data_IF_608894863640
#
_entry.id   IF_608894863640
#
_cell.length_a   1.000
_cell.length_b   1.000
_cell.length_c   1.000
_cell.angle_alpha   90.00
_cell.angle_beta   90.00
_cell.angle_gamma   90.00
#
_symmetry.space_group_name_H-M   'P 1'
#
loop_
_entity.id
_entity.type
_entity.pdbx_description
1 polymer ?
#
# COMPACT_ATOMS: atom_id res chain seq x y z
N UNK A 1 -10.26 3.88 -50.59
CA UNK A 1 -10.82 4.42 -48.89
C UNK A 1 -9.65 5.21 -48.86
N UNK A 2 -9.79 6.47 -48.30
CA UNK A 2 -8.77 7.68 -48.29
C UNK A 2 -8.58 7.00 -46.81
N UNK A 3 -7.53 6.37 -46.89
CA UNK A 3 -6.61 6.50 -44.98
C UNK A 3 -6.49 8.42 -44.83
N UNK A 4 -7.03 8.66 -43.57
CA UNK A 4 -6.04 10.19 -43.05
C UNK A 4 -5.30 9.40 -42.56
N UNK A 5 -4.00 9.88 -42.75
CA UNK A 5 -2.96 10.19 -41.80
C UNK A 5 -3.55 10.94 -40.80
N UNK A 6 -3.80 9.82 -39.67
CA UNK A 6 -3.67 10.65 -37.93
C UNK A 6 -2.16 11.39 -37.80
N UNK A 7 -2.09 12.71 -37.42
CA UNK A 7 -1.00 13.09 -37.20
C UNK A 7 -0.95 12.68 -35.44
N UNK A 8 -0.56 11.84 -35.28
CA UNK A 8 -0.39 11.67 -33.62
C UNK A 8 0.46 12.76 -32.34
N UNK A 9 1.39 13.51 -33.60
CA UNK A 9 1.71 14.61 -32.55
C UNK A 9 0.39 15.84 -32.35
N UNK A 10 -0.54 15.87 -33.33
CA UNK A 10 -1.57 16.70 -33.14
C UNK A 10 -2.73 16.00 -31.89
N UNK A 11 -2.99 14.49 -31.88
CA UNK A 11 -3.03 13.88 -30.59
C UNK A 11 -2.90 13.58 -29.71
N UNK A 12 -1.50 14.10 -28.97
CA UNK A 12 -0.75 14.05 -28.01
C UNK A 12 -0.52 15.19 -27.47
N UNK A 13 -0.47 16.82 -28.69
CA UNK A 13 -1.11 17.73 -28.27
C UNK A 13 -2.55 17.29 -27.51
N UNK A 14 -3.27 17.07 -28.36
CA UNK A 14 -4.61 17.42 -27.46
C UNK A 14 -5.02 16.39 -25.96
N UNK A 15 -4.24 15.37 -26.07
CA UNK A 15 -4.35 14.71 -25.11
C UNK A 15 -3.53 15.55 -23.75
N UNK A 16 -2.56 16.34 -24.11
CA UNK A 16 -1.72 17.00 -23.06
C UNK A 16 -2.62 18.20 -22.78
N UNK A 17 -3.46 18.58 -23.66
CA UNK A 17 -4.66 19.60 -23.46
C UNK A 17 -5.68 19.03 -22.74
N UNK A 18 -6.48 18.11 -22.92
CA UNK A 18 -7.72 18.02 -22.06
C UNK A 18 -7.76 16.85 -20.90
N UNK A 19 -6.25 16.51 -20.41
CA UNK A 19 -5.73 16.19 -19.23
C UNK A 19 -4.67 16.95 -18.64
N UNK A 20 -5.08 18.24 -18.17
CA UNK A 20 -3.75 18.76 -17.68
C UNK A 20 -3.42 18.21 -16.36
N UNK A 21 -3.99 17.67 -15.56
CA UNK A 21 -3.56 16.60 -14.51
C UNK A 21 -2.11 15.87 -14.77
N UNK A 22 -1.89 15.78 -16.28
CA UNK A 22 -0.52 14.96 -16.44
C UNK A 22 0.31 16.35 -16.41
N UNK A 23 0.18 17.78 -15.96
CA UNK A 23 1.00 18.37 -16.62
C UNK A 23 1.29 19.34 -15.21
N UNK A 24 1.08 18.51 -14.03
CA UNK A 24 1.44 18.88 -12.69
C UNK A 24 1.44 18.51 -11.71
N UNK A 25 2.87 17.41 -11.14
CA UNK A 25 3.70 16.93 -9.75
C UNK A 25 5.09 18.07 -9.84
N UNK A 26 4.28 19.55 -9.59
CA UNK A 26 5.47 20.81 -9.30
C UNK A 26 4.96 20.27 -7.61
N UNK A 27 6.13 19.24 -7.13
CA UNK A 27 6.72 19.30 -5.91
C UNK A 27 7.76 18.43 -6.28
N UNK A 28 9.11 19.41 -6.46
CA UNK A 28 10.35 19.53 -6.71
C UNK A 28 10.97 18.88 -5.36
N UNK A 29 10.19 17.14 -4.43
CA UNK A 29 11.02 16.52 -3.81
C UNK A 29 11.12 15.60 -4.03
N UNK A 30 13.01 15.64 -4.60
CA UNK A 30 13.73 14.38 -4.86
C UNK A 30 12.90 13.28 -4.66
N UNK A 31 13.11 11.64 -5.00
CA UNK A 31 12.90 10.48 -4.99
C UNK A 31 14.09 10.74 -3.59
N UNK A 32 13.54 9.58 -2.44
CA UNK A 32 13.59 9.23 -1.39
C UNK A 32 13.18 8.01 -1.01
N UNK A 33 14.06 7.41 -0.36
CA UNK A 33 13.71 6.16 0.01
C UNK A 33 13.87 6.04 1.90
N UNK A 34 13.39 7.03 2.19
CA UNK A 34 13.45 7.35 3.85
C UNK A 34 11.95 7.87 4.14
N UNK A 35 11.79 7.15 5.65
CA UNK A 35 10.23 7.58 5.92
C UNK A 35 10.39 9.35 6.25
N UNK A 36 9.05 9.96 5.98
CA UNK A 36 9.26 11.07 5.86
C UNK A 36 9.20 11.68 7.71
N UNK A 37 9.99 12.31 8.31
CA UNK A 37 9.73 12.44 9.56
C UNK A 37 8.78 12.96 10.01
N UNK A 38 8.31 14.36 9.56
CA UNK A 38 6.78 14.95 9.72
C UNK A 38 5.92 14.53 9.14
N UNK A 39 5.69 13.46 8.47
CA UNK A 39 4.30 12.77 8.64
C UNK A 39 3.86 12.83 9.78
N UNK A 40 2.25 13.46 9.40
CA UNK A 40 1.63 13.31 10.66
C UNK A 40 1.16 14.42 11.39
N UNK A 41 0.70 13.94 12.31
CA UNK A 41 0.42 15.09 13.86
C UNK A 41 1.45 14.65 14.76
N UNK A 42 2.94 15.83 14.42
CA UNK A 42 3.84 15.52 15.51
C UNK A 42 5.03 15.37 14.29
N UNK A 43 5.87 14.88 15.46
CA UNK A 43 7.28 14.53 14.73
C UNK A 43 7.30 13.30 15.07
N UNK A 44 7.66 12.34 14.16
CA UNK A 44 7.90 10.61 14.24
C UNK A 44 8.68 10.25 15.43
N UNK A 45 8.57 9.26 16.54
CA UNK A 45 9.73 8.71 17.31
C UNK A 45 10.37 7.99 15.95
N UNK A 46 11.56 8.02 16.51
CA UNK A 46 12.43 6.86 15.74
C UNK A 46 12.30 5.48 15.59
N UNK A 47 11.89 4.72 16.86
CA UNK A 47 11.20 3.54 16.52
C UNK A 47 10.26 3.88 15.37
N UNK A 48 9.13 4.56 15.41
CA UNK A 48 8.29 4.58 14.19
C UNK A 48 8.52 4.71 12.60
N UNK A 49 9.79 5.70 12.83
CA UNK A 49 10.46 6.63 11.53
C UNK A 49 11.84 4.96 11.34
N UNK A 50 12.12 3.83 11.82
CA UNK A 50 12.59 2.55 11.79
C UNK A 50 11.35 1.57 11.59
N UNK A 51 10.26 1.56 11.88
CA UNK A 51 9.14 0.50 11.27
C UNK A 51 8.82 0.84 9.70
N UNK A 52 8.81 2.48 9.32
CA UNK A 52 8.31 3.32 8.50
C UNK A 52 9.49 2.92 7.28
N UNK A 53 10.84 2.82 7.85
CA UNK A 53 11.92 2.64 7.10
C UNK A 53 11.44 1.25 6.36
N UNK A 54 11.65 0.20 7.33
CA UNK A 54 11.32 -1.34 6.97
C UNK A 54 10.53 -1.38 5.84
N UNK A 55 9.62 -0.63 5.55
CA UNK A 55 8.75 -1.05 4.12
C UNK A 55 9.66 -0.56 3.14
N UNK A 56 9.78 0.82 3.42
CA UNK A 56 10.65 1.75 2.33
C UNK A 56 11.56 1.50 1.49
N UNK A 57 12.93 1.41 2.41
CA UNK A 57 14.48 1.11 1.96
C UNK A 57 13.99 -0.40 1.34
N UNK A 58 13.66 -1.62 1.13
CA UNK A 58 13.76 -2.34 0.21
C UNK A 58 13.22 -1.98 -1.50
N UNK A 59 12.71 -0.95 -1.69
CA UNK A 59 12.19 -0.21 -3.04
C UNK A 59 13.72 0.32 -3.50
N UNK A 60 14.79 0.68 -2.76
CA UNK A 60 15.42 1.08 -3.04
C UNK A 60 16.37 0.31 -4.62
N UNK A 61 16.55 -1.08 -3.72
CA UNK A 61 17.14 -2.20 -4.57
C UNK A 61 16.59 -2.39 -5.64
N UNK A 62 15.17 -2.52 -5.33
CA UNK A 62 14.53 -2.65 -6.65
C UNK A 62 14.60 -1.37 -7.25
N UNK A 63 14.25 -0.68 -7.45
CA UNK A 63 14.36 0.55 -8.17
C UNK A 63 15.88 0.48 -9.21
N UNK A 64 17.05 0.60 -8.19
CA UNK A 64 18.51 0.50 -8.91
C UNK A 64 18.36 -1.30 -9.82
N UNK A 65 17.85 -1.88 -9.44
CA UNK A 65 17.48 -3.43 -10.42
C UNK A 65 17.08 -2.49 -11.64
N UNK A 66 15.78 -2.16 -11.45
CA UNK A 66 14.51 -1.91 -12.76
C UNK A 66 15.49 -0.73 -14.02
N UNK A 67 16.07 0.33 -13.18
CA UNK A 67 16.78 1.09 -13.98
C UNK A 67 17.65 0.31 -14.55
N UNK A 68 18.28 -0.68 -14.17
CA UNK A 68 19.26 -1.20 -15.25
C UNK A 68 18.54 -2.38 -15.88
N UNK A 69 17.11 -3.10 -16.12
CA UNK A 69 16.51 -3.83 -16.83
C UNK A 69 16.06 -3.27 -17.46
N UNK A 70 15.63 -2.24 -17.51
CA UNK A 70 15.27 -0.92 -18.64
C UNK A 70 16.07 -0.86 -19.78
N UNK A 71 17.14 -0.46 -19.32
CA UNK A 71 18.81 -0.45 -20.24
C UNK A 71 19.17 -1.12 -20.69
N UNK A 72 18.39 -2.78 -20.79
CA UNK A 72 19.06 -4.13 -20.88
C UNK A 72 18.51 -4.06 -22.41
N UNK A 73 19.17 -3.66 -23.82
CA UNK A 73 18.58 -3.95 -25.06
C UNK A 73 18.17 -5.45 -25.52
N UNK A 74 18.54 -6.13 -25.00
CA UNK A 74 19.27 -7.61 -25.79
C UNK A 74 18.05 -8.47 -24.68
N UNK A 75 17.35 -7.97 -24.06
CA UNK A 75 16.38 -8.35 -22.98
C UNK A 75 14.54 -7.87 -24.03
N UNK A 76 13.77 -8.93 -23.94
CA UNK A 76 12.37 -9.12 -24.62
C UNK A 76 12.13 -7.88 -23.28
N UNK A 77 10.95 -7.47 -23.72
CA UNK A 77 10.08 -6.76 -22.44
C UNK A 77 9.04 -7.78 -22.19
N UNK A 78 8.39 -8.90 -22.67
CA UNK A 78 7.97 -10.04 -21.38
C UNK A 78 8.73 -10.75 -20.72
N UNK A 79 10.13 -10.33 -20.71
CA UNK A 79 11.34 -11.27 -19.64
C UNK A 79 11.27 -9.81 -18.95
N UNK A 80 11.13 -8.81 -19.17
CA UNK A 80 11.62 -7.71 -18.45
C UNK A 80 10.34 -7.74 -17.30
N UNK A 81 9.21 -7.58 -17.73
CA UNK A 81 8.14 -7.20 -16.89
C UNK A 81 7.45 -9.01 -16.04
N UNK A 82 8.19 -10.12 -16.41
CA UNK A 82 8.38 -11.02 -15.62
C UNK A 82 9.05 -10.73 -14.60
N UNK A 83 10.39 -10.35 -14.59
CA UNK A 83 11.02 -10.20 -13.80
C UNK A 83 10.73 -8.94 -13.07
N UNK A 84 10.10 -8.13 -13.01
CA UNK A 84 9.08 -7.24 -12.39
C UNK A 84 8.37 -7.61 -11.25
N UNK A 85 7.33 -8.56 -12.34
CA UNK A 85 6.22 -9.35 -11.56
C UNK A 85 7.05 -9.86 -10.39
N UNK A 86 8.05 -10.98 -10.61
CA UNK A 86 8.50 -11.85 -9.44
C UNK A 86 9.08 -10.79 -8.57
N UNK A 87 9.93 -10.13 -8.41
CA UNK A 87 10.34 -8.84 -7.63
C UNK A 87 9.67 -7.92 -6.40
N UNK A 88 8.20 -7.61 -7.46
CA UNK A 88 7.38 -7.21 -6.77
C UNK A 88 6.43 -8.30 -5.71
N UNK A 89 5.92 -9.52 -6.23
CA UNK A 89 5.38 -10.10 -5.75
C UNK A 89 6.29 -10.65 -4.43
N UNK A 90 7.97 -10.30 -4.89
CA UNK A 90 8.56 -10.64 -3.58
C UNK A 90 8.54 -10.04 -2.48
N UNK A 91 8.64 -8.38 -2.83
CA UNK A 91 9.19 -7.28 -1.83
C UNK A 91 7.43 -7.27 -1.23
N UNK A 92 6.04 -7.35 -1.69
CA UNK A 92 4.68 -7.41 -1.18
C UNK A 92 4.23 -8.41 -0.26
N UNK A 93 5.44 -9.59 -0.80
CA UNK A 93 5.06 -10.72 0.16
C UNK A 93 6.01 -10.05 1.75
N UNK A 94 7.20 -9.87 1.54
CA UNK A 94 8.44 -9.56 2.66
C UNK A 94 7.81 -8.34 3.80
N UNK A 95 6.74 -7.60 2.40
CA UNK A 95 6.22 -6.12 3.76
C UNK A 95 5.05 -6.56 4.09
N UNK A 96 4.26 -7.29 3.35
CA UNK A 96 3.07 -8.17 4.56
C UNK A 96 3.60 -9.18 5.70
N UNK A 97 4.80 -9.79 5.57
CA UNK A 97 4.81 -10.24 6.51
C UNK A 97 5.60 -9.74 7.71
N UNK A 98 6.31 -8.51 7.38
CA UNK A 98 7.04 -7.48 8.58
C UNK A 98 5.71 -6.64 9.00
N UNK A 99 4.63 -5.92 8.49
CA UNK A 99 3.74 -5.56 8.95
C UNK A 99 3.06 -6.40 9.95
N UNK A 100 2.61 -7.47 9.80
CA UNK A 100 1.73 -8.34 10.27
C UNK A 100 2.35 -8.55 11.61
N UNK A 101 4.08 -8.70 11.72
CA UNK A 101 4.62 -8.92 12.71
C UNK A 101 4.82 -8.00 13.62
N UNK A 102 5.05 -6.84 13.26
CA UNK A 102 4.98 -5.25 13.51
C UNK A 102 3.92 -4.79 14.52
N UNK A 103 2.42 -5.01 13.65
CA UNK A 103 1.10 -4.38 14.46
C UNK A 103 1.15 -5.29 14.99
N UNK A 104 0.99 -6.73 15.23
CA UNK A 104 0.76 -7.45 16.46
C UNK A 104 1.81 -7.14 17.48
N UNK A 105 2.59 -6.63 17.35
CA UNK A 105 3.68 -6.39 18.61
C UNK A 105 3.18 -4.93 19.24
N UNK A 106 2.68 -4.08 18.17
CA UNK A 106 2.29 -2.87 18.40
C UNK A 106 0.87 -2.72 19.36
N UNK A 107 0.58 -3.70 18.59
CA UNK A 107 -0.99 -4.02 19.27
C UNK A 107 -0.72 -4.34 20.98
N UNK A 108 0.13 -5.65 21.03
CA UNK A 108 0.73 -5.86 22.74
C UNK A 108 0.88 -5.11 23.57
N UNK A 109 2.13 -3.86 22.86
CA UNK A 109 2.41 -2.87 23.43
C UNK A 109 1.70 -2.01 24.33
N UNK A 110 0.16 -1.53 23.02
CA UNK A 110 -0.64 -0.72 23.63
C UNK A 110 -1.57 -1.48 24.88
N UNK A 111 -1.76 -2.51 24.90
CA UNK A 111 -2.87 -3.94 25.63
C UNK A 111 -1.58 -3.40 26.83
N UNK A 112 -0.27 -4.13 26.92
CA UNK A 112 0.22 -3.82 28.07
C UNK A 112 0.31 -2.76 28.69
N UNK A 113 0.87 -1.49 28.17
CA UNK A 113 0.82 -0.29 28.63
C UNK A 113 -0.03 0.43 29.26
N UNK A 114 -1.67 0.43 28.77
CA UNK A 114 -3.01 0.71 29.39
C UNK A 114 -3.40 -0.65 30.55
N UNK A 115 -2.63 -2.00 31.09
CA UNK A 115 -3.18 -3.00 31.83
C UNK A 115 -2.16 -2.37 32.53
N UNK A 116 -1.06 -2.00 32.43
CA UNK A 116 -0.29 -1.58 33.63
C UNK A 116 -0.71 -0.28 34.34
N UNK A 117 -1.73 0.72 33.26
CA UNK A 117 -2.12 2.15 33.89
C UNK A 117 -3.18 1.94 35.07
N UNK A 118 -3.79 0.67 33.98
CA UNK A 118 -5.17 0.11 35.11
C UNK A 118 -4.78 -0.42 36.42
N UNK A 119 -3.62 -1.09 36.64
CA UNK A 119 -3.14 -2.03 37.34
C UNK A 119 -2.58 -0.67 38.54
N UNK A 120 -1.91 -0.44 38.20
CA UNK A 120 -1.04 0.88 39.02
C UNK A 120 -1.75 2.02 39.58
N UNK A 121 -2.99 2.54 38.84
CA UNK A 121 -3.18 4.09 39.11
C UNK A 121 -4.58 3.65 39.65
N UNK A 122 -5.48 2.41 39.21
CA UNK A 122 -6.81 2.15 39.25
C UNK A 122 -7.55 0.97 40.22
N UNK A 123 -6.10 0.16 40.24
CA UNK A 123 -6.29 -1.36 41.11
C UNK A 123 -6.90 -2.16 40.60
N UNK A 124 -7.09 -2.02 38.72
CA UNK A 124 -7.75 -2.78 38.39
C UNK A 124 -7.41 -4.18 37.90
N UNK A 125 -7.92 -5.23 37.96
CA UNK A 125 -7.06 -6.39 37.22
C UNK A 125 -8.11 -6.57 35.85
N UNK A 126 -7.16 -6.23 34.41
CA UNK A 126 -7.28 -6.85 33.58
C UNK A 126 -7.82 -8.31 33.08
N UNK A 127 -8.34 -8.71 32.50
CA UNK A 127 -8.48 -10.12 32.13
C UNK A 127 -7.28 -10.60 31.25
N UNK A 128 -7.37 -11.98 30.91
CA UNK A 128 -6.23 -12.09 29.92
C UNK A 128 -6.55 -11.79 28.43
N UNK A 129 -5.86 -11.45 27.38
CA UNK A 129 -6.40 -11.43 26.21
C UNK A 129 -6.89 -12.66 25.82
N UNK A 130 -7.84 -12.61 24.86
CA UNK A 130 -7.66 -13.58 24.08
C UNK A 130 -7.33 -13.74 22.95
N UNK A 131 -7.73 -15.54 22.69
CA UNK A 131 -6.80 -15.39 21.22
C UNK A 131 -7.16 -14.61 19.63
N UNK A 132 -8.66 -14.70 19.80
CA UNK A 132 -9.30 -14.10 18.50
C UNK A 132 -9.14 -12.74 19.25
N UNK A 133 -9.21 -11.82 18.26
CA UNK A 133 -8.55 -10.23 18.11
C UNK A 133 -9.41 -9.68 16.89
N UNK A 134 -11.10 -9.61 16.99
CA UNK A 134 -11.35 -9.09 15.87
C UNK A 134 -10.48 -7.45 15.50
N UNK A 135 -10.79 -6.93 16.72
CA UNK A 135 -9.61 -5.23 16.07
C UNK A 135 -8.68 -5.35 15.70
N UNK A 136 -7.71 -6.64 16.48
CA UNK A 136 -6.48 -6.66 15.48
C UNK A 136 -6.67 -7.09 13.95
N UNK A 137 -7.27 -8.26 13.77
CA UNK A 137 -7.64 -8.92 12.54
C UNK A 137 -7.90 -7.84 11.43
N UNK A 138 -9.03 -7.07 11.64
CA UNK A 138 -9.14 -5.85 11.09
C UNK A 138 -7.96 -5.07 10.55
N UNK A 139 -7.20 -4.91 10.94
CA UNK A 139 -6.25 -3.80 10.55
C UNK A 139 -5.47 -4.59 10.75
N UNK A 140 -5.29 -5.67 10.70
CA UNK A 140 -3.75 -6.66 9.99
C UNK A 140 -4.60 -6.76 8.08
N UNK A 141 -5.67 -6.97 7.77
CA UNK A 141 -6.50 -7.34 7.12
C UNK A 141 -6.53 -6.26 6.04
N UNK A 142 -6.73 -4.77 6.90
CA UNK A 142 -6.61 -3.43 5.91
C UNK A 142 -5.21 -3.24 5.59
N UNK A 143 -4.37 -3.05 6.20
CA UNK A 143 -2.74 -3.05 6.04
C UNK A 143 -2.12 -4.39 5.03
N UNK A 144 -2.60 -5.34 5.52
CA UNK A 144 -2.61 -6.22 4.54
C UNK A 144 -2.76 -6.31 2.85
N UNK A 145 -3.87 -5.56 2.57
CA UNK A 145 -4.53 -5.43 1.41
C UNK A 145 -4.02 -4.03 0.94
N UNK A 146 -3.85 -2.81 1.45
CA UNK A 146 -3.42 -1.73 0.97
C UNK A 146 -1.32 -1.74 0.95
N UNK A 147 -0.90 -2.86 1.38
CA UNK A 147 0.46 -3.32 0.78
C UNK A 147 0.27 -4.02 -0.56
N UNK A 148 -0.46 -4.75 -0.73
CA UNK A 148 -0.70 -5.47 -2.19
C UNK A 148 -0.93 -4.55 -2.47
N UNK A 149 -2.45 -3.35 -2.74
CA UNK A 149 -2.53 -2.21 -3.63
C UNK A 149 -1.45 -1.48 -4.00
N UNK A 150 -0.78 -1.00 -3.02
CA UNK A 150 0.33 0.06 -3.29
C UNK A 150 1.56 -0.83 -3.94
N UNK A 151 1.82 -1.96 -4.34
CA UNK A 151 2.76 -3.02 -5.01
C UNK A 151 2.26 -3.16 -6.16
N UNK A 152 0.83 -3.51 -6.65
CA UNK A 152 0.17 -3.73 -7.29
C UNK A 152 -0.06 -2.55 -8.67
N UNK A 153 -0.09 -1.48 -8.02
CA UNK A 153 0.03 0.50 -8.68
C UNK A 153 1.44 0.44 -8.99
N UNK A 154 2.54 0.06 -8.14
CA UNK A 154 3.55 -0.05 -8.40
C UNK A 154 3.87 -0.56 -9.53
N UNK A 155 3.82 -2.17 -9.78
CA UNK A 155 3.71 -3.43 -11.09
C UNK A 155 2.80 -2.33 -11.98
N UNK A 156 2.23 -2.13 -11.99
CA UNK A 156 1.14 -1.79 -13.64
C UNK A 156 1.81 -0.49 -14.45
N UNK A 157 2.44 0.61 -13.48
CA UNK A 157 2.93 2.19 -13.84
C UNK A 157 4.58 1.05 -14.37
N UNK A 158 5.47 0.52 -13.52
CA UNK A 158 6.54 -0.28 -14.21
C UNK A 158 6.10 -1.23 -15.52
N UNK A 159 5.19 -1.98 -15.54
CA UNK A 159 4.81 -2.61 -16.83
C UNK A 159 4.59 -1.63 -18.14
N UNK A 160 3.68 -0.18 -17.59
CA UNK A 160 3.24 0.85 -18.27
C UNK A 160 4.85 1.52 -19.35
N UNK A 161 6.12 1.62 -18.26
CA UNK A 161 7.08 1.98 -18.67
C UNK A 161 7.96 0.85 -19.72
N UNK A 162 7.90 -0.30 -19.12
CA UNK A 162 8.33 -1.01 -20.21
C UNK A 162 7.89 -1.41 -21.42
N UNK A 163 6.26 -0.98 -21.72
CA UNK A 163 5.89 -1.40 -23.04
C UNK A 163 6.25 0.43 -23.88
N UNK A 164 6.09 1.57 -23.23
CA UNK A 164 6.29 2.81 -23.38
C UNK A 164 7.82 2.27 -24.22
N UNK A 165 8.60 1.96 -23.93
CA UNK A 165 10.24 1.96 -23.44
C UNK A 165 10.24 0.44 -25.08
N UNK A 166 9.72 -0.20 -25.12
CA UNK A 166 9.83 -0.94 -26.34
C UNK A 166 9.14 -0.37 -27.79
N UNK A 167 8.02 0.05 -27.27
CA UNK A 167 7.36 0.93 -28.79
C UNK A 167 8.00 1.68 -29.14
N UNK A 168 8.82 2.55 -28.31
CA UNK A 168 9.56 3.60 -28.98
C UNK A 168 11.05 3.32 -28.94
N UNK A 169 11.32 2.29 -28.65
CA UNK A 169 13.02 1.09 -29.53
C UNK A 169 12.44 1.02 -30.65
N UNK A 170 11.40 0.08 -31.16
CA UNK A 170 11.04 -0.16 -32.41
C UNK A 170 10.56 0.47 -33.47
N UNK A 171 9.78 2.02 -32.86
CA UNK A 171 9.81 2.89 -34.08
C UNK A 171 11.19 3.55 -34.46
N UNK A 172 12.03 3.79 -33.45
CA UNK A 172 14.09 4.20 -33.27
C UNK A 172 14.09 2.97 -34.42
N UNK A 173 14.06 2.06 -34.47
CA UNK A 173 14.65 0.86 -35.10
C UNK A 173 14.28 1.28 -36.74
N UNK A 174 13.00 1.41 -37.39
CA UNK A 174 12.37 1.51 -38.34
C UNK A 174 12.82 2.78 -38.70
N UNK A 175 13.01 3.86 -38.26
CA UNK A 175 13.77 5.80 -38.70
C UNK A 175 14.73 5.06 -39.04
N UNK A 176 15.28 5.59 -40.64
CA UNK A 176 16.56 5.52 -41.03
C UNK A 176 17.74 6.54 -40.40
N UNK A 177 18.72 5.77 -40.12
CA UNK A 177 19.47 6.32 -39.16
C UNK A 177 20.78 7.15 -39.73
N UNK A 178 20.47 8.53 -39.74
CA UNK A 178 21.63 9.15 -40.68
C UNK A 178 22.79 9.47 -39.59
N UNK A 179 23.72 8.47 -40.21
CA UNK A 179 24.80 7.80 -39.59
C UNK A 179 25.08 8.67 -37.72
N UNK A 180 25.35 7.06 -37.00
CA UNK A 180 24.96 7.62 -35.39
C UNK A 180 26.59 8.33 -35.23
N UNK A 181 25.94 9.99 -34.71
CA UNK A 181 26.92 10.70 -34.44
C UNK A 181 26.71 10.32 -32.50
N UNK A 182 28.21 9.97 -31.93
CA UNK A 182 27.84 9.81 -30.37
C UNK A 182 27.50 11.46 -29.98
N UNK A 183 26.71 11.75 -29.27
CA UNK A 183 26.31 12.45 -28.44
C UNK A 183 27.43 13.55 -27.61
N UNK A 184 27.77 14.74 -28.19
CA UNK A 184 28.66 15.70 -27.59
C UNK A 184 27.95 16.08 -26.47
N UNK A 185 28.09 16.85 -25.33
CA UNK A 185 27.75 17.50 -24.34
C UNK A 185 27.66 18.64 -24.82
N UNK A 186 26.44 19.22 -24.83
CA UNK A 186 25.87 20.80 -24.84
C UNK A 186 25.42 21.37 -24.08
N UNK A 187 25.44 22.54 -24.05
CA UNK A 187 24.86 23.66 -22.94
C UNK A 187 23.66 23.07 -23.03
N UNK A 188 22.63 23.17 -23.19
CA UNK A 188 20.97 22.56 -23.62
C UNK A 188 20.92 21.82 -22.76
N UNK A 189 21.47 20.90 -22.57
CA UNK A 189 21.21 19.96 -22.18
C UNK A 189 20.64 19.34 -20.68
N UNK A 190 19.91 18.86 -20.04
CA UNK A 190 19.34 18.54 -18.99
C UNK A 190 20.49 18.12 -17.63
N UNK A 191 20.52 17.92 -16.60
CA UNK A 191 21.27 17.70 -15.67
C UNK A 191 21.26 16.19 -16.27
N UNK A 192 20.30 15.27 -16.31
CA UNK A 192 19.69 13.97 -16.36
C UNK A 192 20.76 13.67 -17.30
N UNK A 193 20.50 14.06 -18.49
CA UNK A 193 21.29 13.86 -19.73
C UNK A 193 22.89 13.81 -19.21
N UNK A 194 23.18 14.59 -19.07
CA UNK A 194 24.67 15.38 -19.22
C UNK A 194 24.93 13.94 -17.80
N UNK A 195 24.38 13.50 -17.26
CA UNK A 195 24.73 12.37 -15.95
C UNK A 195 24.68 11.67 -16.29
N UNK A 196 23.66 10.72 -17.45
CA UNK A 196 23.52 9.85 -18.28
C UNK A 196 24.57 9.68 -19.34
N UNK A 197 25.39 10.37 -20.21
CA UNK A 197 26.42 10.70 -20.89
C UNK A 197 27.60 9.98 -20.30
N UNK A 198 27.85 10.27 -19.25
CA UNK A 198 28.85 9.95 -18.73
C UNK A 198 28.66 8.11 -18.22
N UNK A 199 27.66 7.81 -17.91
CA UNK A 199 27.35 6.21 -17.90
C UNK A 199 27.29 5.39 -18.96
N UNK A 200 26.54 6.11 -19.92
CA UNK A 200 26.50 5.55 -21.33
C UNK A 200 27.16 6.72 -22.50
N UNK A 201 27.96 6.61 -22.91
CA UNK A 201 29.44 7.09 -23.76
C UNK A 201 28.83 7.10 -25.28
N UNK A 202 28.13 5.54 -25.24
CA UNK A 202 27.82 5.47 -27.08
C UNK A 202 26.44 5.73 -27.01
N UNK A 203 25.29 6.36 -26.14
CA UNK A 203 24.20 6.57 -26.39
C UNK A 203 24.21 7.77 -27.09
N UNK A 204 23.41 8.45 -28.47
CA UNK A 204 23.13 9.44 -28.97
C UNK A 204 22.33 10.72 -28.42
N UNK A 205 21.64 11.60 -28.79
CA UNK A 205 21.04 12.62 -28.59
C UNK A 205 19.63 12.37 -28.14
N UNK A 206 19.23 11.37 -28.95
CA UNK A 206 17.58 10.82 -28.72
C UNK A 206 17.39 9.68 -27.69
N UNK A 207 18.36 9.15 -28.14
CA UNK A 207 18.58 7.77 -26.38
C UNK A 207 19.10 8.19 -25.53
N UNK A 208 19.43 9.94 -25.29
CA UNK A 208 20.07 10.07 -23.57
C UNK A 208 18.68 11.10 -23.46
N UNK A 209 18.14 11.37 -24.31
CA UNK A 209 16.16 12.14 -23.68
C UNK A 209 15.46 11.03 -23.46
N UNK A 210 15.33 10.13 -24.37
CA UNK A 210 13.79 8.63 -23.94
C UNK A 210 14.83 8.04 -23.13
N UNK A 211 15.86 7.99 -22.05
CA UNK A 211 16.31 7.58 -20.86
C UNK A 211 16.08 8.33 -20.05
N UNK A 212 16.49 9.87 -20.36
CA UNK A 212 15.47 10.91 -19.03
C UNK A 212 14.07 10.71 -18.58
N UNK A 213 13.41 10.82 -20.32
CA UNK A 213 11.83 10.52 -19.95
C UNK A 213 11.86 9.45 -19.12
N UNK A 214 12.36 7.96 -19.48
CA UNK A 214 12.05 6.87 -18.78
C UNK A 214 12.33 6.80 -17.70
N UNK A 215 13.07 7.00 -16.65
CA UNK A 215 13.78 7.46 -15.43
C UNK A 215 12.98 8.84 -14.87
N UNK A 216 12.55 9.99 -14.92
CA UNK A 216 11.39 10.31 -14.69
C UNK A 216 10.14 9.99 -13.89
N UNK A 217 9.97 9.08 -14.71
CA UNK A 217 8.29 8.35 -15.00
C UNK A 217 8.63 7.41 -13.65
N UNK A 218 9.93 6.59 -14.00
CA UNK A 218 10.86 5.72 -12.96
C UNK A 218 10.46 6.01 -11.78
N UNK A 219 11.04 7.89 -11.27
CA UNK A 219 10.79 8.17 -10.07
C UNK A 219 10.01 8.21 -9.52
N UNK A 220 8.87 8.98 -10.38
CA UNK A 220 7.39 9.57 -9.79
C UNK A 220 6.76 7.96 -9.75
N UNK A 221 7.33 6.56 -10.11
CA UNK A 221 6.12 5.24 -9.87
C UNK A 221 6.91 4.93 -8.68
N UNK A 222 8.36 4.69 -8.06
CA UNK A 222 8.64 4.92 -7.11
C UNK A 222 8.57 5.76 -5.64
N UNK A 223 8.39 7.10 -6.22
CA UNK A 223 8.24 8.15 -5.69
C UNK A 223 6.27 8.04 -4.71
N UNK A 224 5.46 7.56 -5.53
CA UNK A 224 4.11 7.74 -4.85
C UNK A 224 4.18 5.94 -3.99
N UNK A 225 4.69 4.89 -4.92
CA UNK A 225 4.74 4.16 -3.80
C UNK A 225 5.39 4.02 -2.49
N UNK A 226 6.81 4.74 -2.33
CA UNK A 226 7.28 5.07 -1.13
C UNK A 226 6.13 5.88 -0.42
N UNK A 227 5.53 6.64 -0.51
CA UNK A 227 4.85 7.64 0.06
C UNK A 227 3.42 6.86 0.70
N UNK A 228 2.77 5.92 -0.25
CA UNK A 228 1.90 5.03 0.50
C UNK A 228 2.48 4.18 1.64
N UNK A 229 3.35 3.40 1.30
CA UNK A 229 4.52 2.63 2.57
C UNK A 229 4.56 3.66 2.78
N UNK A 230 5.04 5.11 3.80
CA UNK A 230 5.13 5.07 4.49
C UNK A 230 4.01 5.76 5.58
N UNK A 231 2.94 6.37 4.79
CA UNK A 231 1.49 6.45 5.24
C UNK A 231 0.97 4.88 6.02
N UNK A 232 1.24 3.72 5.19
CA UNK A 232 1.19 2.70 5.64
C UNK A 232 1.69 2.10 7.13
N UNK A 233 3.08 2.30 7.22
CA UNK A 233 3.78 1.85 8.30
C UNK A 233 3.29 3.62 9.44
N UNK A 234 3.15 4.52 9.01
CA UNK A 234 2.34 5.50 10.29
C UNK A 234 1.01 4.91 10.48
N UNK A 235 0.21 4.32 9.62
CA UNK A 235 -1.52 3.89 9.82
C UNK A 235 -1.02 2.83 11.00
N UNK A 236 -0.24 1.44 10.17
CA UNK A 236 -0.25 0.38 11.08
C UNK A 236 0.34 0.65 12.66
N UNK A 237 1.42 1.64 12.94
CA UNK A 237 1.99 1.96 13.87
C UNK A 237 1.04 2.61 15.04
N UNK A 238 0.40 3.88 14.78
CA UNK A 238 -0.93 4.35 15.48
C UNK A 238 -2.12 3.38 15.87
N UNK A 239 -2.80 3.02 14.89
CA UNK A 239 -3.71 2.10 14.82
C UNK A 239 -3.70 0.91 15.62
N UNK A 240 -2.97 0.04 15.12
CA UNK A 240 -2.28 -1.22 16.31
C UNK A 240 -2.01 -0.75 17.36
N UNK A 241 -1.24 0.05 17.93
CA UNK A 241 -1.33 0.54 19.48
C UNK A 241 -2.40 1.11 19.84
N UNK A 242 -3.04 1.87 19.29
CA UNK A 242 -4.37 2.37 20.07
C UNK A 242 -5.34 1.38 20.11
N UNK A 243 -5.12 0.41 19.18
CA UNK A 243 -6.43 -0.52 19.32
C UNK A 243 -6.04 -1.38 20.47
N UNK A 244 -4.89 -2.35 20.58
CA UNK A 244 -4.62 -2.76 22.00
C UNK A 244 -4.54 -1.72 23.50
N UNK A 245 -4.23 -0.63 23.39
CA UNK A 245 -4.65 0.57 24.22
C UNK A 245 -6.06 0.52 24.51
N UNK A 246 -7.25 0.60 23.43
CA UNK A 246 -8.64 0.42 23.91
C UNK A 246 -9.14 -0.55 24.18
N UNK A 247 -8.66 -2.13 23.85
CA UNK A 247 -9.12 -3.20 24.27
C UNK A 247 -9.14 -3.42 25.99
N UNK A 248 -7.82 -3.20 26.16
CA UNK A 248 -7.61 -2.96 27.39
C UNK A 248 -8.47 -2.02 28.55
N UNK A 249 -8.41 -0.97 28.17
CA UNK A 249 -9.03 0.14 28.55
C UNK A 249 -10.80 -0.22 29.02
N UNK A 250 -11.42 -0.90 27.52
CA UNK A 250 -12.60 -1.20 28.00
C UNK A 250 -13.10 -2.23 28.77
N UNK A 251 -11.78 -3.11 29.10
CA UNK A 251 -11.87 -4.58 30.16
C UNK A 251 -11.63 -3.87 31.37
N UNK A 252 -11.07 -2.58 31.49
CA UNK A 252 -10.34 -2.30 32.70
C UNK A 252 -12.10 -1.22 33.48
N UNK A 253 -12.77 -1.06 32.18
CA UNK A 253 -14.03 0.27 32.35
C UNK A 253 -15.14 -0.44 33.36
N UNK A 254 -15.14 -1.54 32.26
CA UNK A 254 -16.03 -2.75 32.53
C UNK A 254 -15.79 -3.52 34.24
N UNK A 255 -14.53 -3.75 34.36
CA UNK A 255 -13.88 -4.23 36.07
C UNK A 255 -14.49 -3.27 36.84
N UNK A 256 -14.34 -1.94 36.86
CA UNK A 256 -14.43 -1.05 37.34
C UNK A 256 -16.26 -0.44 37.90
N UNK A 257 -17.04 -0.94 37.36
CA UNK A 257 -18.27 -1.17 37.78
C UNK A 257 -18.72 0.19 37.09
N UNK A 258 -18.28 1.07 35.82
CA UNK A 258 -19.07 1.57 34.84
C UNK A 258 -19.56 0.81 34.27
N UNK A 259 -20.69 0.30 34.10
CA UNK A 259 -21.55 -0.70 33.26
C UNK A 259 -21.18 -0.13 31.94
N UNK A 260 -20.26 -0.67 30.95
CA UNK A 260 -20.43 -0.43 29.78
C UNK A 260 -21.00 -1.64 29.49
N UNK A 261 -22.35 -1.36 29.34
CA UNK A 261 -23.43 -2.77 28.95
C UNK A 261 -23.42 -2.03 27.29
N UNK A 262 -23.84 -2.25 26.35
CA UNK A 262 -23.70 -2.44 25.43
C UNK A 262 -24.64 -3.27 24.33
N UNK A 263 -25.84 -2.84 23.78
CA UNK A 263 -27.03 -3.57 23.36
C UNK A 263 -26.39 -4.46 21.85
N UNK A 264 -26.84 -5.60 22.05
CA UNK A 264 -26.76 -7.01 21.33
C UNK A 264 -27.59 -6.31 19.75
N UNK A 265 -27.59 -5.83 19.37
CA UNK A 265 -27.88 -5.23 18.05
C UNK A 265 -27.94 -6.26 17.04
N UNK A 266 -29.44 -7.00 17.10
CA UNK A 266 -29.19 -8.16 15.57
C UNK A 266 -29.87 -6.99 14.63
N UNK A 267 -29.46 -6.63 13.27
CA UNK A 267 -29.97 -5.73 12.60
C UNK A 267 -31.27 -6.30 11.81
N UNK A 268 -32.17 -5.06 12.00
CA UNK A 268 -33.91 -5.42 12.02
C UNK A 268 -34.31 -6.11 11.27
N UNK A 269 -34.06 -7.70 10.69
CA UNK A 269 -34.54 -8.42 9.99
C UNK A 269 -34.96 -9.18 10.86
N UNK A 270 -36.81 -9.78 10.66
CA UNK A 270 -37.39 -10.01 10.93
C UNK A 270 -37.71 -11.71 11.57
N UNK A 271 -36.36 -12.38 10.75
CA UNK A 271 -36.13 -13.72 10.66
C UNK A 271 -34.85 -13.73 11.36
N UNK A 272 -34.30 -13.64 12.41
CA UNK A 272 -33.26 -14.18 13.43
C UNK A 272 -33.71 -15.18 14.18
N UNK A 273 -32.28 -16.20 14.62
CA UNK A 273 -33.16 -17.57 15.51
C UNK A 273 -33.00 -16.98 16.60
N UNK A 274 -33.86 -18.18 17.61
CA UNK A 274 -34.19 -17.83 18.95
C UNK A 274 -33.37 -17.74 19.65
N UNK A 275 -31.70 -18.10 19.82
CA UNK A 275 -30.59 -17.84 20.01
C UNK A 275 -30.12 -16.10 19.81
N UNK A 276 -30.15 -15.69 18.68
CA UNK A 276 -30.00 -14.37 18.35
C UNK A 276 -31.21 -13.39 19.44
N UNK A 277 -32.47 -13.91 19.43
CA UNK A 277 -34.25 -13.03 19.87
C UNK A 277 -33.29 -13.66 20.92
N UNK A 278 -33.00 -14.08 21.67
CA UNK A 278 -32.89 -14.57 23.15
C UNK A 278 -31.61 -13.07 23.81
N UNK A 279 -30.52 -13.43 22.93
CA UNK A 279 -29.56 -12.24 23.54
C UNK A 279 -29.65 -11.10 23.41
N UNK A 280 -30.71 -10.74 22.40
CA UNK A 280 -31.37 -9.02 22.01
C UNK A 280 -32.40 -9.15 23.28
N UNK A 281 -33.14 -9.82 23.49
CA UNK A 281 -34.41 -9.61 24.66
C UNK A 281 -34.00 -9.45 25.82
N UNK A 282 -32.36 -9.78 25.85
CA UNK A 282 -31.54 -10.18 27.22
C UNK A 282 -30.45 -9.16 27.24
N UNK A 283 -30.33 -8.25 26.13
CA UNK A 283 -29.44 -7.19 26.10
C UNK A 283 -30.11 -6.02 26.87
N UNK A 284 -28.99 -4.86 27.33
CA UNK A 284 -27.36 -5.00 26.63
C UNK A 284 -27.02 -5.84 27.90
N UNK A 285 -25.62 -6.34 27.31
CA UNK A 285 -24.62 -6.54 27.97
C UNK A 285 -23.23 -6.17 28.08
N UNK A 286 -22.70 -6.68 29.24
CA UNK A 286 -21.44 -6.36 29.75
C UNK A 286 -20.38 -6.98 28.79
N UNK A 287 -19.72 -5.91 28.30
CA UNK A 287 -18.22 -5.96 27.21
C UNK A 287 -17.65 -7.49 27.57
N UNK A 288 -17.31 -7.85 29.00
CA UNK A 288 -16.74 -9.35 29.62
C UNK A 288 -17.80 -10.34 29.22
N UNK A 289 -18.83 -10.24 28.71
CA UNK A 289 -19.75 -10.81 29.21
C UNK A 289 -20.82 -11.13 27.45
N UNK A 290 -20.38 -10.56 27.01
CA UNK A 290 -21.06 -10.08 25.04
C UNK A 290 -21.20 -11.76 24.65
N UNK A 291 -22.05 -12.53 24.23
CA UNK A 291 -22.31 -13.77 23.65
C UNK A 291 -21.63 -13.61 22.46
N UNK A 292 -21.15 -14.84 21.65
CA UNK A 292 -20.22 -14.79 20.36
C UNK A 292 -21.60 -14.16 19.42
N UNK A 293 -20.42 -13.09 18.68
CA UNK A 293 -21.14 -12.42 17.02
C UNK A 293 -21.84 -13.36 16.24
N UNK A 294 -23.69 -13.54 16.07
CA UNK A 294 -23.84 -13.99 15.20
C UNK A 294 -24.43 -13.09 13.98
N UNK A 295 -23.43 -13.01 12.85
CA UNK A 295 -24.31 -12.35 11.92
C UNK A 295 -24.37 -13.05 11.03
N UNK A 296 -26.06 -13.15 10.80
CA UNK A 296 -27.02 -13.42 10.01
C UNK A 296 -27.38 -14.63 9.90
N UNK A 297 -27.56 -15.17 11.03
CA UNK A 297 -28.09 -16.60 11.48
C UNK A 297 -29.40 -16.51 11.34
N UNK A 298 -29.55 -16.89 9.70
CA UNK A 298 -31.41 -17.13 9.39
C UNK A 298 -31.69 -18.55 10.07
N UNK A 299 -33.00 -18.40 10.44
CA UNK A 299 -33.40 -19.87 11.30
C UNK A 299 -33.58 -20.63 9.75
N UNK A 300 -32.26 -21.80 10.12
CA UNK A 300 -32.87 -23.57 9.03
C UNK A 300 -34.29 -23.78 9.18
N UNK A 301 -35.08 -23.27 8.49
CA UNK A 301 -36.53 -24.01 8.63
C UNK A 301 -36.74 -25.59 8.51
N UNK A 302 -36.57 -25.85 9.44
CA UNK A 302 -37.18 -27.23 9.43
C UNK A 302 -38.59 -27.52 9.32
N UNK A 303 -39.04 -27.93 8.30
CA UNK A 303 -40.19 -28.38 8.08
C UNK A 303 -40.08 -29.54 7.83
N UNK A 304 -40.93 -29.95 8.64
CA UNK A 304 -41.83 -31.48 8.66
C UNK A 304 -39.84 -32.87 8.42
N UNK A 305 -38.77 -32.66 9.84
CA UNK A 305 -37.72 -33.16 9.78
C UNK A 305 -36.88 -33.30 8.76
N UNK A 306 -36.83 -32.25 7.86
CA UNK A 306 -35.92 -32.39 6.48
C UNK A 306 -34.77 -30.85 7.05
N UNK A 307 -33.89 -30.78 7.17
CA UNK A 307 -33.23 -29.85 6.86
C UNK A 307 -32.58 -28.93 5.78
N UNK A 308 -33.28 -27.66 5.53
CA UNK A 308 -32.68 -27.36 4.45
C UNK A 308 -31.92 -26.04 4.84
N UNK A 309 -30.68 -26.29 4.07
CA UNK A 309 -29.40 -25.25 3.64
C UNK A 309 -30.32 -24.21 2.98
N UNK A 310 -30.63 -22.93 3.30
CA UNK A 310 -30.46 -21.87 2.13
C UNK A 310 -29.21 -21.69 1.13
#
# INVERSE_FOLDING_TARGET
MAMIPVDEDFMDSLLLKVMPELKKSTANDDLKFEANPNLGEGTATKEELKQRNTLISPNEDFYNKFKKLLLNKEQLAEDKIKAVDDSIDSLMKDAQDKVQSSDETRYQSGYDDMNTTLKDDYKVKVPKQEEDQPRLNSILRQQLMNIEDAYLVLRGRLRQIINITDVNSYYASVTPTSTIKKAINKSSWTPCMKEASKENPDMDEEELREYCENINSTDSAFKDNNNRLDQLGMFGWVESQKAGWLEAGLFGAATLTLAIEVDWVTMEDSDVCEYCQDNADNSPWSILEIPEEHYGGRCKLVVAGVEFDA
#
